data_IF_392269472056
#
_entry.id   IF_392269472056
#
_cell.length_a   1.000
_cell.length_b   1.000
_cell.length_c   1.000
_cell.angle_alpha   90.00
_cell.angle_beta   90.00
_cell.angle_gamma   90.00
#
_symmetry.space_group_name_H-M   'P 1'
#
loop_
_entity.id
_entity.type
_entity.pdbx_description
1 polymer ?
#
# COMPACT_ATOMS: atom_id res chain seq x y z
N UNK A 1 5.45 -37.17 18.44
CA UNK A 1 6.55 -36.21 18.36
C UNK A 1 5.61 -35.47 17.87
N UNK A 2 4.96 -34.12 18.56
CA UNK A 2 4.15 -33.23 18.53
C UNK A 2 5.16 -31.74 17.64
N UNK A 3 4.48 -31.40 16.27
CA UNK A 3 4.66 -30.05 15.92
C UNK A 3 4.97 -29.27 16.97
N UNK A 4 6.51 -29.27 16.90
CA UNK A 4 6.76 -27.67 17.56
C UNK A 4 6.26 -26.50 16.44
N UNK A 5 4.90 -25.65 17.15
CA UNK A 5 4.47 -24.54 16.59
C UNK A 5 5.71 -23.60 16.44
N UNK A 6 5.75 -23.12 15.56
CA UNK A 6 7.04 -21.97 14.39
C UNK A 6 6.22 -20.84 15.07
N UNK A 7 6.93 -20.52 15.98
CA UNK A 7 6.74 -19.29 16.84
C UNK A 7 5.99 -17.87 15.74
N UNK A 8 5.32 -17.04 15.45
CA UNK A 8 4.90 -16.47 15.09
C UNK A 8 5.79 -14.40 15.24
N UNK A 9 6.93 -15.19 16.12
CA UNK A 9 7.50 -13.68 16.10
C UNK A 9 9.22 -14.31 14.82
N UNK A 10 8.69 -14.90 13.46
CA UNK A 10 10.01 -14.79 12.93
C UNK A 10 9.85 -13.55 12.52
N UNK A 11 11.26 -13.34 12.28
CA UNK A 11 11.97 -11.88 12.16
C UNK A 11 11.20 -11.61 10.31
N UNK A 12 11.00 -9.90 10.30
CA UNK A 12 10.29 -9.67 9.40
C UNK A 12 11.81 -9.39 7.95
N UNK A 13 11.34 -9.92 7.01
CA UNK A 13 12.24 -9.50 5.85
C UNK A 13 12.90 -8.36 6.04
N UNK A 14 13.99 -7.89 5.47
CA UNK A 14 14.76 -6.65 6.00
C UNK A 14 13.84 -5.63 4.90
N UNK A 15 13.28 -5.80 3.75
CA UNK A 15 12.60 -4.74 2.92
C UNK A 15 11.25 -4.64 3.59
N UNK A 16 10.67 -6.02 4.08
CA UNK A 16 9.32 -5.36 4.68
C UNK A 16 9.51 -4.57 5.61
N UNK A 17 10.47 -4.88 7.41
CA UNK A 17 10.46 -4.19 8.17
C UNK A 17 10.70 -2.43 7.93
N UNK A 18 11.76 -2.31 6.40
CA UNK A 18 12.85 -0.94 6.79
C UNK A 18 11.57 0.06 5.55
N UNK A 19 10.84 -0.71 4.53
CA UNK A 19 9.52 -0.27 3.74
C UNK A 19 8.38 0.58 5.45
N UNK A 20 8.26 -0.18 6.10
CA UNK A 20 7.04 -0.12 6.89
C UNK A 20 7.80 1.11 8.14
N UNK A 21 9.45 1.22 8.61
CA UNK A 21 9.60 1.91 9.03
C UNK A 21 9.48 3.07 8.37
N UNK A 22 10.02 3.51 6.78
CA UNK A 22 9.85 4.36 6.25
C UNK A 22 8.53 4.71 5.89
N UNK A 23 7.56 4.39 5.73
CA UNK A 23 5.94 4.81 5.33
C UNK A 23 5.67 5.63 6.94
N UNK A 24 5.61 4.65 7.72
CA UNK A 24 5.69 5.24 9.27
C UNK A 24 6.02 6.65 9.61
N UNK A 25 7.39 6.63 8.99
CA UNK A 25 8.13 8.04 9.20
C UNK A 25 7.91 9.01 8.66
N UNK A 26 7.02 8.75 7.35
CA UNK A 26 6.41 9.78 6.47
C UNK A 26 4.97 10.09 6.92
N UNK A 27 4.14 9.34 7.42
CA UNK A 27 2.83 9.87 8.16
C UNK A 27 3.10 10.45 9.45
N UNK A 28 3.73 9.87 10.08
CA UNK A 28 3.71 10.99 11.24
C UNK A 28 4.22 12.09 11.03
N UNK A 29 4.39 12.67 10.26
CA UNK A 29 4.69 14.11 9.59
C UNK A 29 3.30 14.86 8.94
N UNK A 30 2.78 14.09 9.03
CA UNK A 30 1.26 14.45 8.25
C UNK A 30 0.46 15.31 9.49
N UNK A 31 -0.54 16.44 8.62
CA UNK A 31 -0.83 17.19 9.91
C UNK A 31 -2.17 16.79 9.98
N UNK A 32 -2.92 16.88 11.43
CA UNK A 32 -4.07 16.54 12.08
C UNK A 32 -3.87 14.99 11.78
N UNK A 33 -2.76 14.17 12.30
CA UNK A 33 -2.80 12.63 12.08
C UNK A 33 -3.57 12.19 13.32
N UNK A 34 -4.43 11.63 13.60
CA UNK A 34 -4.78 10.51 14.63
C UNK A 34 -5.16 9.49 14.33
N UNK A 35 -5.44 8.04 14.86
CA UNK A 35 -5.78 6.66 14.93
C UNK A 35 -7.20 7.11 14.31
N UNK A 36 -7.36 5.85 13.41
CA UNK A 36 -8.62 5.67 12.72
C UNK A 36 -8.79 4.58 13.67
N UNK A 37 -10.62 4.82 14.38
CA UNK A 37 -11.11 4.16 15.15
C UNK A 37 -11.51 2.34 14.27
N UNK A 38 -11.11 1.41 14.99
CA UNK A 38 -11.48 0.33 14.56
C UNK A 38 -11.74 -0.86 15.61
N UNK A 39 -12.31 -1.84 15.75
CA UNK A 39 -12.32 -2.68 16.42
C UNK A 39 -11.17 -3.22 16.52
N UNK A 40 -11.04 -4.04 17.94
CA UNK A 40 -9.78 -4.28 18.68
C UNK A 40 -9.08 -5.48 17.98
N UNK A 41 -9.94 -6.81 17.49
CA UNK A 41 -10.26 -7.91 16.97
C UNK A 41 -9.59 -7.65 15.57
N UNK A 42 -9.87 -6.68 14.99
CA UNK A 42 -9.11 -6.11 13.66
C UNK A 42 -7.58 -5.54 13.88
N UNK A 43 -7.16 -4.84 15.06
CA UNK A 43 -5.44 -4.80 15.18
C UNK A 43 -4.82 -5.60 15.22
N UNK A 44 -5.21 -7.00 15.51
CA UNK A 44 -4.47 -8.24 15.53
C UNK A 44 -4.97 -9.65 15.23
N UNK A 45 -4.70 -10.10 13.81
CA UNK A 45 -5.89 -10.81 14.06
C UNK A 45 -4.67 -12.01 13.59
N UNK A 46 -5.28 -13.18 14.59
CA UNK A 46 -4.75 -14.80 14.70
C UNK A 46 -5.86 -15.79 13.94
N UNK A 47 -4.92 -16.74 13.38
CA UNK A 47 -5.82 -17.26 12.21
C UNK A 47 -4.55 -18.64 11.98
N UNK A 48 -5.65 -19.20 11.15
CA UNK A 48 -4.59 -20.66 10.28
C UNK A 48 -5.06 -20.31 8.79
N UNK A 49 -4.34 -20.18 8.17
CA UNK A 49 -4.36 -20.66 6.57
C UNK A 49 -3.79 -21.78 6.05
N UNK A 50 -4.34 -22.55 5.24
CA UNK A 50 -3.97 -23.90 4.54
C UNK A 50 -2.98 -24.67 5.41
N UNK A 51 -3.11 -24.85 6.69
CA UNK A 51 -2.21 -25.53 7.68
C UNK A 51 -1.09 -24.40 8.30
N UNK A 52 -0.91 -23.47 7.88
CA UNK A 52 -0.36 -22.48 8.49
C UNK A 52 -1.15 -21.50 9.15
N UNK A 53 -0.16 -20.98 10.83
CA UNK A 53 -0.32 -20.18 11.68
C UNK A 53 -0.10 -18.95 10.64
N UNK A 54 -1.22 -18.28 10.91
CA UNK A 54 -1.27 -16.45 10.16
C UNK A 54 -1.57 -15.67 11.41
N UNK A 55 -0.60 -14.48 11.51
CA UNK A 55 -0.56 -13.54 11.97
C UNK A 55 -1.00 -12.25 11.22
N UNK A 56 -1.79 -10.90 11.11
CA UNK A 56 -2.21 -9.73 10.74
C UNK A 56 -2.29 -8.85 11.48
N UNK A 57 -1.11 -7.79 11.35
CA UNK A 57 -1.38 -6.34 12.30
C UNK A 57 -1.49 -5.84 11.32
N UNK A 58 -2.38 -4.70 12.03
CA UNK A 58 -3.35 -3.57 10.81
C UNK A 58 -2.72 -2.61 11.97
N UNK A 59 -2.23 -1.06 11.25
CA UNK A 59 -2.61 0.14 11.73
C UNK A 59 -2.96 1.02 11.13
N UNK A 60 -4.28 1.95 11.74
CA UNK A 60 -4.96 2.36 11.19
C UNK A 60 -4.79 3.87 11.56
N UNK A 61 -4.94 5.33 10.87
CA UNK A 61 -4.90 6.26 10.78
C UNK A 61 -5.82 7.00 9.66
N UNK A 62 -6.19 8.37 10.15
CA UNK A 62 -6.33 9.18 9.33
C UNK A 62 -5.75 10.52 9.69
N UNK A 63 -5.88 11.64 8.50
CA UNK A 63 -4.98 12.78 8.45
C UNK A 63 -5.61 13.88 7.69
N UNK A 64 -5.61 15.40 7.78
CA UNK A 64 -5.88 16.64 7.18
C UNK A 64 -5.51 15.95 5.67
N UNK A 65 -6.33 15.50 4.51
CA UNK A 65 -6.61 14.89 3.19
C UNK A 65 -6.30 13.71 3.06
N UNK A 66 -6.25 13.03 4.02
CA UNK A 66 -6.47 11.60 4.10
C UNK A 66 -7.64 11.01 5.28
N UNK A 67 -8.81 10.43 4.41
CA UNK A 67 -9.52 9.57 5.61
C UNK A 67 -9.34 8.07 6.33
N UNK A 68 -8.12 7.82 4.89
CA UNK A 68 -8.10 6.82 6.06
C UNK A 68 -6.35 6.50 5.31
N UNK A 69 -5.36 5.87 6.62
CA UNK A 69 -3.96 5.34 5.85
C UNK A 69 -4.19 4.02 6.67
N UNK A 70 -3.75 2.72 5.87
CA UNK A 70 -3.65 1.54 6.17
C UNK A 70 -2.99 1.30 6.23
N UNK A 71 -2.13 0.69 6.94
CA UNK A 71 -0.25 -0.47 6.73
C UNK A 71 -1.10 -1.78 7.46
N UNK A 72 -0.99 -2.70 6.55
CA UNK A 72 -0.98 -4.10 6.98
C UNK A 72 0.18 -4.90 7.33
N UNK A 73 0.48 -6.12 7.78
CA UNK A 73 1.52 -6.87 7.69
C UNK A 73 1.13 -8.19 8.23
N UNK A 74 1.38 -9.05 7.00
CA UNK A 74 0.74 -10.40 7.28
C UNK A 74 1.49 -11.26 7.42
N UNK A 75 1.66 -12.44 8.19
CA UNK A 75 2.53 -13.38 8.45
C UNK A 75 1.97 -14.67 8.25
N UNK A 76 3.14 -15.48 7.48
CA UNK A 76 2.35 -16.88 8.01
C UNK A 76 3.20 -17.99 7.85
N UNK A 77 3.01 -18.99 8.95
CA UNK A 77 4.17 -20.30 9.75
C UNK A 77 5.14 -20.36 8.12
N UNK A 78 4.46 -20.45 7.29
CA UNK A 78 5.63 -21.03 6.12
C UNK A 78 6.54 -20.09 5.69
N UNK A 79 7.07 -18.97 6.28
CA UNK A 79 7.63 -17.94 5.93
C UNK A 79 7.00 -16.82 4.78
N UNK A 80 6.32 -17.16 4.15
CA UNK A 80 5.09 -15.85 3.45
C UNK A 80 4.59 -14.53 4.77
N UNK A 81 5.45 -13.68 3.99
CA UNK A 81 5.37 -12.00 4.85
C UNK A 81 4.83 -11.42 3.05
N UNK A 82 3.06 -10.11 3.58
CA UNK A 82 3.02 -9.12 2.58
C UNK A 82 3.05 -7.92 3.73
N UNK A 83 3.06 -7.02 3.22
CA UNK A 83 3.12 -5.69 3.40
C UNK A 83 1.94 -4.97 2.44
N UNK A 84 1.19 -4.52 2.82
CA UNK A 84 -0.11 -3.88 2.31
C UNK A 84 -0.03 -2.59 2.56
N UNK A 85 -0.04 -1.69 2.40
CA UNK A 85 -0.45 -0.37 2.49
C UNK A 85 -0.57 0.71 1.71
N UNK A 86 -2.18 1.37 1.73
CA UNK A 86 -3.03 2.01 1.34
C UNK A 86 -3.56 3.29 2.03
N UNK A 87 -3.22 4.49 1.17
CA UNK A 87 -4.03 5.58 1.88
C UNK A 87 -5.26 5.95 0.69
N UNK A 88 -6.08 6.73 1.54
CA UNK A 88 -7.21 6.54 0.81
C UNK A 88 -7.75 8.29 0.94
N UNK A 89 -7.35 9.00 -0.24
CA UNK A 89 -8.00 10.43 0.44
C UNK A 89 -8.96 10.63 0.56
N UNK A 90 -9.39 11.89 1.34
CA UNK A 90 -10.67 12.68 1.43
C UNK A 90 -11.55 13.19 0.22
N UNK A 91 -12.43 12.52 -0.43
CA UNK A 91 -12.62 12.99 -2.26
C UNK A 91 -12.90 14.45 -2.11
N UNK A 92 -12.90 15.31 -1.15
CA UNK A 92 -12.88 17.03 -1.48
C UNK A 92 -11.58 17.06 -1.65
N UNK A 93 -10.23 16.36 -1.36
CA UNK A 93 -8.69 16.72 -2.24
C UNK A 93 -8.61 16.24 -3.14
N UNK A 94 -8.10 16.55 -4.22
CA UNK A 94 -7.37 16.09 -5.41
C UNK A 94 -6.26 15.68 -5.16
N UNK A 95 -6.16 14.50 -4.49
CA UNK A 95 -5.18 13.46 -4.10
C UNK A 95 -5.40 12.33 -4.56
N UNK A 96 -4.57 11.51 -5.31
CA UNK A 96 -4.41 10.07 -5.64
C UNK A 96 -4.45 9.32 -4.37
N UNK A 97 -4.87 7.79 -4.63
CA UNK A 97 -4.87 6.82 -3.62
C UNK A 97 -3.10 6.57 -3.28
N UNK A 98 -2.54 6.44 -2.80
CA UNK A 98 -1.27 5.63 -2.51
C UNK A 98 -1.37 4.14 -2.42
N UNK A 99 -1.17 3.43 -3.20
CA UNK A 99 -1.01 1.73 -2.56
C UNK A 99 0.35 1.44 -2.78
N UNK A 100 0.89 0.17 -1.85
CA UNK A 100 2.71 -0.51 -1.62
C UNK A 100 2.65 -1.52 -1.25
N UNK A 101 2.75 -2.39 -2.10
CA UNK A 101 2.28 -3.94 -1.75
C UNK A 101 3.88 -4.63 -1.50
N UNK A 102 4.24 -5.51 -0.84
CA UNK A 102 5.27 -6.30 -0.77
C UNK A 102 4.68 -7.90 -0.64
N UNK A 103 5.29 -8.66 -1.62
CA UNK A 103 4.98 -9.98 -1.21
C UNK A 103 6.66 -10.82 -0.83
N UNK A 104 6.91 -11.09 0.33
CA UNK A 104 8.17 -11.64 0.70
C UNK A 104 7.95 -13.48 1.11
N UNK A 105 8.83 -13.99 0.72
CA UNK A 105 9.22 -15.38 0.89
C UNK A 105 10.19 -16.02 1.33
N UNK A 106 10.17 -17.06 1.53
CA UNK A 106 11.71 -17.92 2.11
C UNK A 106 13.09 -17.68 0.69
N UNK A 107 12.25 -17.28 -0.10
CA UNK A 107 13.11 -16.98 -1.34
C UNK A 107 13.62 -15.44 -1.51
N UNK A 108 12.96 -15.12 -0.98
CA UNK A 108 13.85 -13.26 -0.90
C UNK A 108 12.09 -13.08 -1.42
N UNK A 109 11.98 -11.66 -2.05
CA UNK A 109 10.69 -10.70 -2.78
C UNK A 109 10.44 -11.45 -3.96
N UNK A 110 9.37 -11.81 -4.00
CA UNK A 110 8.53 -12.00 -5.41
C UNK A 110 7.53 -11.45 -6.17
N UNK A 111 7.12 -10.35 -5.49
CA UNK A 111 6.64 -8.98 -5.93
C UNK A 111 6.87 -7.39 -5.19
N UNK A 112 7.02 -6.55 -5.81
CA UNK A 112 7.03 -5.51 -4.99
C UNK A 112 6.24 -4.00 -5.96
N UNK A 113 5.26 -3.42 -5.73
CA UNK A 113 4.78 -2.49 -6.58
C UNK A 113 4.38 -1.09 -5.34
N UNK A 114 4.53 -0.12 -6.32
CA UNK A 114 3.95 1.12 -5.40
C UNK A 114 3.26 1.96 -6.97
N UNK A 115 2.42 2.83 -6.37
CA UNK A 115 1.59 3.93 -7.11
C UNK A 115 1.15 4.83 -6.39
N UNK A 116 0.50 5.54 -7.18
CA UNK A 116 -0.56 6.76 -6.98
C UNK A 116 -1.38 6.77 -8.07
N UNK A 117 -1.92 6.05 -7.49
CA UNK A 117 -3.61 5.84 -8.92
C UNK A 117 -4.13 6.69 -8.44
N UNK A 118 -4.89 7.31 -9.92
CA UNK A 118 -6.01 8.53 -9.68
C UNK A 118 -7.08 8.09 -9.59
N UNK A 119 -7.93 8.99 -8.61
CA UNK A 119 -9.25 9.29 -8.66
C UNK A 119 -10.28 9.65 -9.22
N UNK A 120 -9.91 10.29 -10.50
CA UNK A 120 -10.53 10.81 -11.40
C UNK A 120 -10.09 11.37 -12.37
N UNK A 121 -10.18 10.15 -13.65
CA UNK A 121 -9.05 10.76 -14.83
C UNK A 121 -7.94 10.32 -14.82
N UNK A 122 -7.08 11.66 -15.33
CA UNK A 122 -5.64 11.66 -14.88
C UNK A 122 -5.30 11.89 -13.27
N UNK A 123 -3.63 11.53 -12.94
CA UNK A 123 -3.25 12.41 -12.06
C UNK A 123 -3.28 13.48 -11.90
N UNK A 124 -3.62 14.21 -10.76
CA UNK A 124 -3.45 15.41 -10.55
C UNK A 124 -2.09 16.29 -10.80
N UNK A 125 -2.10 17.87 -11.82
CA UNK A 125 -0.61 17.89 -12.70
C UNK A 125 0.43 18.38 -11.54
N UNK A 126 -0.26 18.75 -10.06
CA UNK A 126 1.29 18.80 -9.31
C UNK A 126 1.56 17.81 -8.86
N UNK A 127 1.38 16.46 -8.75
CA UNK A 127 1.25 15.00 -8.92
C UNK A 127 2.39 14.56 -9.96
N UNK A 128 1.66 14.60 -10.88
CA UNK A 128 2.43 13.89 -12.40
C UNK A 128 3.56 14.95 -12.03
N UNK A 129 3.79 16.39 -12.00
CA UNK A 129 4.88 17.49 -12.16
C UNK A 129 5.60 16.31 -11.19
N UNK A 130 5.55 16.19 -9.79
CA UNK A 130 6.43 15.57 -8.88
C UNK A 130 6.81 14.62 -9.30
N UNK A 131 6.86 13.44 -9.97
CA UNK A 131 6.49 12.13 -10.11
C UNK A 131 7.66 12.11 -11.63
N UNK A 132 7.26 12.87 -12.27
CA UNK A 132 8.25 13.10 -13.45
C UNK A 132 9.43 13.83 -13.34
N UNK A 133 10.19 14.50 -12.28
CA UNK A 133 11.03 14.72 -11.34
C UNK A 133 11.53 13.57 -10.57
N UNK A 134 11.16 12.56 -11.01
CA UNK A 134 11.49 11.16 -10.31
C UNK A 134 12.28 10.85 -10.67
N UNK A 135 13.79 10.45 -11.11
CA UNK A 135 14.40 9.28 -11.91
C UNK A 135 14.09 8.06 -11.49
N UNK A 136 13.23 7.62 -12.06
CA UNK A 136 13.33 5.84 -11.79
C UNK A 136 14.70 4.84 -11.96
N UNK A 137 15.06 4.35 -10.71
CA UNK A 137 16.10 3.73 -11.75
C UNK A 137 15.48 2.41 -12.68
N UNK A 138 16.52 2.03 -12.93
CA UNK A 138 16.63 0.71 -13.69
C UNK A 138 16.46 -0.79 -13.09
N UNK A 139 15.33 -1.49 -12.89
CA UNK A 139 15.08 -2.50 -12.20
C UNK A 139 15.55 -3.74 -13.41
N UNK A 140 15.77 -4.78 -13.47
CA UNK A 140 16.41 -5.87 -13.92
C UNK A 140 14.70 -6.93 -13.88
N UNK A 141 14.12 -7.15 -13.06
CA UNK A 141 12.47 -7.41 -13.51
C UNK A 141 11.50 -6.88 -13.41
N UNK A 142 11.13 -5.80 -14.60
CA UNK A 142 9.81 -5.32 -14.15
C UNK A 142 8.56 -6.01 -14.80
N UNK A 143 7.62 -6.20 -14.24
CA UNK A 143 6.36 -7.11 -14.32
C UNK A 143 5.31 -6.46 -14.99
N UNK A 144 4.78 -7.00 -15.95
CA UNK A 144 3.22 -6.62 -16.25
C UNK A 144 2.06 -6.64 -15.25
N UNK A 145 1.20 -5.50 -15.49
CA UNK A 145 0.05 -5.38 -14.81
C UNK A 145 -0.44 -6.60 -15.06
N UNK A 146 -1.83 -6.54 -13.74
CA UNK A 146 -2.72 -7.29 -14.58
C UNK A 146 -4.02 -6.89 -15.54
N UNK A 147 -4.66 -8.04 -16.17
CA UNK A 147 -5.76 -7.57 -16.83
C UNK A 147 -6.62 -6.28 -16.19
N UNK A 148 -7.08 -6.36 -14.86
CA UNK A 148 -7.83 -5.76 -14.14
C UNK A 148 -6.74 -4.34 -13.25
N UNK A 149 -5.39 -4.01 -13.33
CA UNK A 149 -4.77 -3.11 -13.31
C UNK A 149 -4.65 -1.87 -14.20
N UNK A 150 -5.93 -1.18 -14.16
CA UNK A 150 -6.18 -0.28 -15.10
C UNK A 150 -6.61 0.81 -14.31
N UNK A 151 -6.22 0.68 -12.46
CA UNK A 151 -7.19 1.50 -12.19
C UNK A 151 -5.79 2.18 -11.69
N UNK A 152 -4.55 1.86 -11.91
CA UNK A 152 -3.01 2.41 -11.68
C UNK A 152 -2.22 3.49 -12.54
N UNK A 153 -1.78 4.16 -12.14
CA UNK A 153 -0.96 5.40 -12.93
C UNK A 153 0.06 4.98 -14.09
N UNK A 154 0.00 5.41 -14.98
CA UNK A 154 1.46 5.33 -16.29
C UNK A 154 2.56 5.01 -15.30
N UNK A 155 2.72 5.93 -14.11
CA UNK A 155 4.03 5.98 -13.50
C UNK A 155 4.43 4.82 -12.40
N UNK A 156 3.51 3.55 -12.19
CA UNK A 156 3.47 2.39 -11.48
C UNK A 156 4.79 1.68 -11.77
N UNK A 157 5.47 1.62 -10.60
CA UNK A 157 6.45 0.47 -10.37
C UNK A 157 6.04 -0.40 -10.19
N UNK A 158 6.11 -1.74 -10.17
CA UNK A 158 5.91 -3.20 -10.40
C UNK A 158 7.01 -4.05 -10.63
N UNK A 159 7.55 -4.79 -9.99
CA UNK A 159 8.93 -5.15 -9.82
C UNK A 159 8.82 -6.47 -8.94
N UNK A 160 9.80 -7.66 -9.47
CA UNK A 160 10.75 -8.06 -8.57
C UNK A 160 11.95 -7.85 -8.53
N UNK A 161 12.36 -7.34 -7.33
CA UNK A 161 13.92 -6.88 -6.81
C UNK A 161 14.86 -8.31 -7.01
N UNK A 162 15.81 -7.33 -7.02
CA UNK A 162 17.13 -8.53 -7.36
C UNK A 162 17.74 -8.59 -6.82
N UNK A 163 17.81 -9.16 -5.19
CA UNK A 163 18.54 -8.59 -4.27
C UNK A 163 18.38 -7.50 -3.37
N UNK A 164 19.98 -7.52 -2.31
CA UNK A 164 19.73 -6.13 -1.19
C UNK A 164 19.46 -5.04 -1.97
N UNK A 165 19.95 -4.49 -3.20
CA UNK A 165 20.48 -3.18 -3.52
C UNK A 165 18.88 -2.51 -4.31
N UNK A 166 18.59 -3.37 -5.42
CA UNK A 166 17.57 -3.22 -5.87
C UNK A 166 16.40 -3.30 -4.80
N UNK A 167 16.34 -3.88 -3.64
CA UNK A 167 15.37 -3.64 -2.81
C UNK A 167 15.50 -2.45 -1.98
N UNK A 168 16.86 -1.68 -1.78
CA UNK A 168 16.69 -0.73 -0.97
C UNK A 168 16.84 0.90 -2.57
N UNK A 169 16.75 0.00 -3.58
CA UNK A 169 16.01 1.19 -4.65
C UNK A 169 14.43 1.19 -4.72
N UNK A 170 13.87 0.13 -4.51
CA UNK A 170 12.60 0.21 -4.42
C UNK A 170 12.04 1.12 -3.30
N UNK A 171 12.83 0.75 -1.92
CA UNK A 171 12.38 1.60 -0.86
C UNK A 171 12.63 3.05 -0.97
N UNK A 172 13.68 3.49 -1.51
CA UNK A 172 13.84 4.92 -1.84
C UNK A 172 12.78 5.58 -2.89
N UNK A 173 12.22 4.76 -4.19
CA UNK A 173 11.07 4.48 -4.75
C UNK A 173 9.71 5.13 -3.73
N UNK A 174 9.57 4.51 -2.84
CA UNK A 174 8.22 4.63 -2.30
C UNK A 174 8.12 5.87 -1.15
N UNK A 175 9.75 6.11 -0.44
CA UNK A 175 9.90 7.25 -0.30
C UNK A 175 9.17 8.53 -1.11
N UNK A 176 10.02 8.23 -2.37
CA UNK A 176 10.36 9.68 -3.22
C UNK A 176 8.21 9.90 -3.41
N UNK A 177 7.88 8.80 -3.66
CA UNK A 177 5.85 9.16 -4.13
C UNK A 177 5.35 9.90 -3.01
N UNK A 178 5.74 8.86 -1.87
CA UNK A 178 5.12 9.59 -0.32
C UNK A 178 5.45 10.73 -0.25
N UNK A 179 7.32 11.35 -0.80
CA UNK A 179 7.39 13.05 -0.38
C UNK A 179 6.54 13.58 -1.84
N UNK A 180 6.15 13.51 -2.75
CA UNK A 180 5.20 13.84 -3.83
C UNK A 180 4.02 14.10 -3.33
N UNK A 181 3.48 12.80 -2.59
CA UNK A 181 2.26 12.90 -1.93
C UNK A 181 1.94 13.60 -1.10
N UNK A 182 2.33 13.51 0.00
CA UNK A 182 2.37 14.17 1.18
C UNK A 182 2.79 16.01 0.93
N UNK A 183 3.85 16.25 0.10
CA UNK A 183 3.81 17.27 -0.33
C UNK A 183 3.09 18.29 -0.75
N UNK A 184 2.12 17.58 -1.59
CA UNK A 184 0.55 18.15 -2.63
C UNK A 184 -0.40 18.14 -1.12
N UNK A 185 -0.35 16.98 -0.42
CA UNK A 185 -1.48 17.29 0.45
C UNK A 185 -1.23 18.15 1.22
N UNK A 186 -0.52 18.90 1.57
CA UNK A 186 -0.13 19.62 2.35
C UNK A 186 -0.84 21.21 2.32
N UNK A 187 -0.37 21.36 0.74
CA UNK A 187 -1.14 22.57 -0.16
C UNK A 187 -2.02 22.35 -0.63
N UNK A 188 -3.38 21.20 -0.72
CA UNK A 188 -4.04 21.21 -1.27
C UNK A 188 -5.49 21.82 -0.47
N UNK A 189 -6.23 22.19 -1.19
CA UNK A 189 -7.16 23.15 -0.94
C UNK A 189 -8.42 22.20 -1.07
N UNK A 190 -9.52 21.79 0.05
CA UNK A 190 -10.70 20.75 -0.47
C UNK A 190 -11.73 21.54 -0.87
N UNK A 191 -12.42 20.93 -1.50
CA UNK A 191 -13.65 21.61 -2.17
C UNK A 191 -15.02 21.31 -1.30
N UNK A 192 -16.05 21.80 -1.91
CA UNK A 192 -17.15 21.48 -1.02
C UNK A 192 -17.29 20.34 -1.00
N UNK A 193 -18.22 19.34 -0.14
CA UNK A 193 -18.64 18.18 -0.05
C UNK A 193 -19.85 17.82 -1.50
N UNK A 194 -20.34 18.77 -1.77
CA UNK A 194 -21.45 18.67 -3.01
C UNK A 194 -20.55 19.28 -3.95
N UNK A 195 -19.61 19.43 -4.47
CA UNK A 195 -19.07 19.93 -5.66
C UNK A 195 -18.73 18.12 -6.86
N UNK A 196 -19.49 18.41 -7.91
CA UNK A 196 -19.32 17.47 -8.60
C UNK A 196 -18.17 16.96 -8.69
N UNK A 197 -16.57 17.65 -8.61
CA UNK A 197 -15.47 16.96 -8.54
C UNK A 197 -15.18 16.02 -7.26
N UNK A 198 -15.68 16.57 -6.13
CA UNK A 198 -15.93 15.98 -4.89
C UNK A 198 -16.76 14.63 -5.22
N UNK A 199 -17.59 14.53 -6.00
CA UNK A 199 -18.43 13.37 -6.13
C UNK A 199 -17.83 12.21 -7.10
N UNK A 200 -17.49 12.92 -8.51
CA UNK A 200 -15.98 12.33 -9.24
C UNK A 200 -15.18 11.49 -8.27
N UNK A 201 -14.27 12.05 -7.73
CA UNK A 201 -13.38 11.75 -7.26
C UNK A 201 -13.96 10.33 -5.98
N UNK A 202 -15.16 10.08 -5.12
CA UNK A 202 -15.98 9.43 -4.86
C UNK A 202 -15.86 7.84 -5.45
N UNK A 203 -16.88 8.66 -6.46
CA UNK A 203 -16.67 7.23 -7.66
C UNK A 203 -15.44 6.53 -8.05
N UNK A 204 -14.25 7.40 -8.30
CA UNK A 204 -12.62 6.85 -8.76
C UNK A 204 -12.29 6.21 -7.36
N UNK A 205 -12.45 6.51 -6.18
CA UNK A 205 -12.47 5.54 -5.13
C UNK A 205 -13.32 3.81 -4.87
N UNK A 206 -14.23 4.57 -5.06
CA UNK A 206 -15.17 3.23 -5.34
C UNK A 206 -14.80 2.03 -6.47
N UNK A 207 -14.78 2.31 -7.71
CA UNK A 207 -13.61 2.23 -8.92
C UNK A 207 -12.67 1.46 -8.47
N UNK A 208 -11.90 1.87 -7.82
CA UNK A 208 -10.91 1.40 -7.44
C UNK A 208 -10.81 0.10 -6.34
N UNK A 209 -11.82 0.29 -5.61
CA UNK A 209 -12.00 -0.58 -4.67
C UNK A 209 -12.80 -1.99 -5.30
N UNK A 210 -13.35 -1.91 -6.16
CA UNK A 210 -14.52 -2.69 -7.26
C UNK A 210 -13.37 -3.60 -8.19
N UNK A 211 -12.22 -2.43 -8.82
CA UNK A 211 -10.90 -3.25 -9.50
C UNK A 211 -10.39 -4.10 -8.55
N UNK A 212 -9.78 -3.71 -7.38
CA UNK A 212 -9.43 -4.19 -6.61
C UNK A 212 -9.83 -6.02 -5.76
N UNK A 213 -11.34 -6.17 -5.78
CA UNK A 213 -11.60 -7.07 -5.70
C UNK A 213 -11.47 -8.31 -6.71
N UNK A 214 -11.40 -8.07 -7.87
CA UNK A 214 -10.85 -8.58 -9.05
C UNK A 214 -9.60 -9.24 -9.14
N UNK A 215 -8.69 -8.88 -8.01
CA UNK A 215 -7.46 -10.19 -7.68
C UNK A 215 -7.70 -11.12 -7.00
N UNK A 216 -7.78 -11.91 -7.90
CA UNK A 216 -8.13 -13.53 -7.28
C UNK A 216 -7.31 -14.02 -6.53
N UNK A 217 -5.76 -13.38 -6.79
CA UNK A 217 -4.89 -14.45 -5.84
C UNK A 217 -5.15 -13.80 -4.15
N UNK A 218 -5.50 -12.58 -4.04
CA UNK A 218 -5.62 -12.09 -2.62
C UNK A 218 -6.66 -12.65 -1.63
N UNK A 219 -7.99 -12.47 -3.07
CA UNK A 219 -9.25 -12.88 -2.79
C UNK A 219 -9.30 -14.42 -1.98
N UNK A 220 -8.52 -15.15 -2.71
CA UNK A 220 -8.36 -16.62 -2.35
C UNK A 220 -7.93 -16.98 -1.32
N UNK A 221 -6.57 -16.21 -0.63
CA UNK A 221 -6.06 -16.16 0.33
C UNK A 221 -6.98 -15.51 1.09
N UNK A 222 -8.25 -14.56 1.45
CA UNK A 222 -8.67 -14.41 2.86
C UNK A 222 -9.64 -15.24 2.75
N UNK A 223 -10.64 -15.56 1.52
CA UNK A 223 -11.74 -16.73 1.65
C UNK A 223 -11.14 -17.56 2.64
N UNK A 224 -10.11 -18.42 2.25
CA UNK A 224 -9.72 -19.61 3.10
C UNK A 224 -8.99 -19.46 4.67
N UNK A 225 -8.65 -18.09 4.94
CA UNK A 225 -8.53 -17.33 6.10
C UNK A 225 -9.14 -17.55 7.34
N UNK A 226 -10.79 -16.85 6.69
CA UNK A 226 -12.27 -16.30 7.13
C UNK A 226 -13.26 -17.04 6.62
#
# INVERSE_FOLDING_TARGET
MQPQSKDPCQELHPLVSTLAASIRSVWQKLPELAPLSTAEDLKAIHGELDGETLFIGNELFQSRGFRKIHLEIARLGNGLQILHCVWFPDPRFDLPIFGADIVAGPAGISAAIVDLSPTSGDLPAPVLEGLEAITLPAFRQVRDLPGWGTIFSKKVCFIRPDGADEEALFNQVVIDYLGVLSGCASRAIPDSRTAVSTIHRYEGQLNYCLQQKRNDKTRRVLEKAF
#
